data_IF_784697165362
#
_entry.id   IF_784697165362
#
_cell.length_a   1.000
_cell.length_b   1.000
_cell.length_c   1.000
_cell.angle_alpha   90.00
_cell.angle_beta   90.00
_cell.angle_gamma   90.00
#
_symmetry.space_group_name_H-M   'P 1'
#
loop_
_entity.id
_entity.type
_entity.pdbx_description
1 polymer ?
#
# COMPACT_ATOMS: atom_id res chain seq x y z
N UNK A 1 7.99 -14.30 -39.89
CA UNK A 1 7.99 -14.61 -38.71
C UNK A 1 6.98 -13.25 -38.54
N UNK A 2 5.33 -13.41 -38.60
CA UNK A 2 4.46 -12.15 -38.16
C UNK A 2 3.79 -12.88 -36.80
N UNK A 3 4.45 -11.97 -36.11
CA UNK A 3 4.17 -11.58 -34.94
C UNK A 3 2.49 -11.26 -34.63
N UNK A 4 1.68 -12.50 -35.09
CA UNK A 4 0.60 -12.09 -34.46
C UNK A 4 -0.23 -12.26 -33.18
N UNK A 5 0.15 -10.87 -32.03
CA UNK A 5 -0.49 -10.69 -30.42
C UNK A 5 -2.09 -11.30 -31.11
N UNK A 6 -2.67 -11.96 -30.40
CA UNK A 6 -3.87 -12.78 -30.32
C UNK A 6 -4.53 -11.12 -29.88
N UNK A 7 -5.74 -10.88 -30.54
CA UNK A 7 -6.90 -9.96 -30.25
C UNK A 7 -7.17 -9.88 -28.29
N UNK A 8 -7.04 -8.95 -27.74
CA UNK A 8 -7.17 -8.74 -26.58
C UNK A 8 -8.46 -9.24 -26.40
N UNK A 9 -8.96 -10.74 -25.44
CA UNK A 9 -10.05 -11.13 -25.28
C UNK A 9 -10.47 -9.87 -23.91
N UNK A 10 -11.68 -8.65 -24.39
CA UNK A 10 -12.09 -8.10 -23.31
C UNK A 10 -13.00 -8.43 -22.43
N UNK A 11 -12.29 -9.33 -21.65
CA UNK A 11 -13.23 -9.35 -20.07
C UNK A 11 -13.27 -8.23 -19.39
N UNK A 12 -14.48 -7.49 -19.94
CA UNK A 12 -15.01 -6.54 -18.87
C UNK A 12 -15.60 -6.33 -17.69
N UNK A 13 -15.56 -7.93 -17.54
CA UNK A 13 -16.22 -8.03 -16.26
C UNK A 13 -15.26 -7.86 -14.97
N UNK A 14 -14.41 -7.89 -14.48
CA UNK A 14 -13.49 -7.50 -13.47
C UNK A 14 -13.48 -6.19 -12.99
N UNK A 15 -13.24 -5.04 -14.41
CA UNK A 15 -13.21 -4.23 -13.99
C UNK A 15 -14.54 -2.78 -13.93
N UNK A 16 -15.58 -3.82 -14.82
CA UNK A 16 -16.84 -3.30 -13.59
C UNK A 16 -17.19 -3.79 -12.40
N UNK A 17 -16.66 -4.68 -12.16
CA UNK A 17 -16.66 -5.30 -10.67
C UNK A 17 -16.12 -3.62 -9.71
N UNK A 18 -14.53 -3.68 -10.14
CA UNK A 18 -14.12 -2.77 -9.42
C UNK A 18 -14.66 -1.28 -9.47
N UNK A 19 -15.23 -1.24 -10.58
CA UNK A 19 -15.87 0.29 -10.59
C UNK A 19 -17.03 0.37 -9.52
N UNK A 20 -17.95 -1.07 -9.68
CA UNK A 20 -19.07 -1.09 -9.20
C UNK A 20 -18.47 -1.34 -7.18
N UNK A 21 -17.95 -2.03 -7.33
CA UNK A 21 -17.59 -1.78 -5.69
C UNK A 21 -17.14 -0.20 -5.07
N UNK A 22 -16.04 -0.01 -6.12
CA UNK A 22 -15.97 1.87 -5.39
C UNK A 22 -16.52 2.86 -5.50
N UNK A 23 -17.92 2.22 -6.25
CA UNK A 23 -19.23 3.46 -6.19
C UNK A 23 -20.32 3.01 -5.25
N UNK A 24 -20.06 1.95 -4.93
CA UNK A 24 -20.74 1.01 -3.81
C UNK A 24 -20.18 1.61 -2.19
N UNK A 25 -18.88 1.85 -2.22
CA UNK A 25 -18.59 2.32 -0.89
C UNK A 25 -18.33 3.67 -0.55
N UNK A 26 -18.54 4.29 -2.17
CA UNK A 26 -19.15 5.89 -2.10
C UNK A 26 -20.09 6.20 -1.87
N UNK A 27 -21.03 5.09 -1.61
CA UNK A 27 -22.71 5.42 -1.06
C UNK A 27 -22.59 4.98 0.33
N UNK A 28 -21.45 4.86 1.16
CA UNK A 28 -21.65 5.13 2.36
C UNK A 28 -21.46 6.48 2.88
N UNK A 29 -21.30 7.39 2.15
CA UNK A 29 -21.43 8.93 2.55
C UNK A 29 -22.47 9.22 1.88
N UNK A 30 -23.29 8.78 0.90
CA UNK A 30 -24.75 9.72 0.34
C UNK A 30 -25.84 8.48 0.94
N UNK A 31 -26.09 7.61 1.38
CA UNK A 31 -26.92 6.76 1.77
C UNK A 31 -26.40 5.14 1.94
N UNK A 32 -26.45 5.28 3.89
CA UNK A 32 -25.52 4.18 4.13
C UNK A 32 -26.84 3.13 4.49
N UNK A 33 -27.72 3.31 4.49
CA UNK A 33 -29.31 2.32 3.96
C UNK A 33 -28.67 1.43 2.37
N UNK A 34 -28.55 2.02 1.66
CA UNK A 34 -28.24 1.31 0.50
C UNK A 34 -26.93 0.73 0.96
N UNK A 35 -26.08 1.45 0.87
CA UNK A 35 -24.53 0.74 1.23
C UNK A 35 -24.54 -0.69 2.10
N UNK A 36 -25.61 -0.61 2.95
CA UNK A 36 -25.44 -1.77 4.07
C UNK A 36 -26.16 -3.25 3.59
N UNK A 37 -27.07 -2.91 2.27
CA UNK A 37 -27.16 -4.00 1.44
C UNK A 37 -26.55 -4.50 -0.01
N UNK A 38 -25.87 -3.14 -0.40
CA UNK A 38 -25.56 -3.55 -1.74
C UNK A 38 -23.92 -4.04 -2.04
N UNK A 39 -22.87 -3.62 -0.53
CA UNK A 39 -22.00 -4.07 -0.53
C UNK A 39 -21.97 -5.69 0.27
N UNK A 40 -22.58 -6.34 0.91
CA UNK A 40 -22.53 -7.75 1.03
C UNK A 40 -23.31 -8.61 -0.11
N UNK A 41 -24.14 -7.71 -1.11
CA UNK A 41 -24.68 -8.37 -2.19
C UNK A 41 -23.41 -8.35 -3.13
N UNK A 42 -22.61 -7.46 -3.60
CA UNK A 42 -21.60 -7.49 -4.24
C UNK A 42 -20.76 -8.68 -4.12
N UNK A 43 -20.03 -8.37 -2.64
CA UNK A 43 -19.24 -9.18 -2.13
C UNK A 43 -20.14 -11.04 -2.21
N UNK A 44 -21.53 -11.01 -1.90
CA UNK A 44 -22.09 -12.05 -2.07
C UNK A 44 -21.61 -13.21 -3.10
N UNK A 45 -21.86 -12.20 -4.33
CA UNK A 45 -21.93 -12.64 -5.69
C UNK A 45 -20.09 -13.06 -6.10
N UNK A 46 -19.60 -12.28 -5.75
CA UNK A 46 -18.39 -11.89 -6.18
C UNK A 46 -17.71 -13.62 -5.48
N UNK A 47 -18.32 -14.39 -4.19
CA UNK A 47 -17.79 -15.65 -3.36
C UNK A 47 -18.30 -16.22 -4.32
N UNK A 48 -19.41 -16.19 -4.45
CA UNK A 48 -20.08 -17.72 -5.21
C UNK A 48 -19.70 -17.39 -6.66
N UNK A 49 -18.82 -16.60 -7.76
CA UNK A 49 -18.71 -16.80 -9.00
C UNK A 49 -16.80 -17.22 -8.81
N UNK A 50 -15.85 -16.99 -7.22
CA UNK A 50 -14.85 -17.57 -7.11
C UNK A 50 -15.25 -18.66 -6.41
N UNK A 51 -15.70 -19.63 -5.97
CA UNK A 51 -16.30 -21.05 -5.06
C UNK A 51 -16.47 -21.60 -6.63
N UNK A 52 -16.87 -21.38 -7.47
CA UNK A 52 -17.54 -22.06 -8.98
C UNK A 52 -16.07 -21.97 -10.17
N UNK A 53 -14.74 -21.36 -9.71
CA UNK A 53 -14.12 -20.94 -10.44
C UNK A 53 -12.86 -21.47 -10.35
N UNK A 54 -12.67 -21.74 -8.58
CA UNK A 54 -11.60 -22.20 -8.43
C UNK A 54 -10.93 -23.60 -8.21
N UNK A 55 -12.19 -24.25 -8.52
CA UNK A 55 -11.86 -25.69 -8.66
C UNK A 55 -11.36 -26.16 -10.54
N UNK A 56 -12.05 -25.56 -10.83
CA UNK A 56 -11.66 -25.47 -12.65
C UNK A 56 -10.44 -24.80 -13.02
N UNK A 57 -9.72 -24.17 -11.99
CA UNK A 57 -8.62 -23.39 -12.70
C UNK A 57 -7.32 -23.59 -12.95
N UNK A 58 -7.11 -23.56 -14.15
CA UNK A 58 -6.04 -23.89 -14.96
C UNK A 58 -4.45 -24.18 -14.89
N UNK A 59 -4.33 -22.72 -14.09
CA UNK A 59 -2.79 -22.78 -14.19
C UNK A 59 -2.38 -22.80 -12.47
N UNK A 60 -2.85 -23.48 -11.30
CA UNK A 60 -2.54 -23.61 -10.17
C UNK A 60 -1.31 -24.17 -9.84
N UNK A 61 -0.67 -24.46 -10.93
CA UNK A 61 1.05 -25.34 -11.25
C UNK A 61 1.69 -23.77 -10.93
N UNK A 62 1.29 -22.61 -11.72
CA UNK A 62 2.08 -21.23 -11.55
C UNK A 62 1.73 -20.66 -10.76
N UNK A 63 0.98 -20.71 -10.05
CA UNK A 63 0.65 -19.80 -8.66
C UNK A 63 1.21 -20.59 -7.67
N UNK A 64 1.15 -21.89 -7.34
CA UNK A 64 2.16 -22.13 -6.06
C UNK A 64 3.34 -22.13 -6.20
N UNK A 65 3.75 -21.80 -7.29
CA UNK A 65 5.73 -21.84 -8.18
C UNK A 65 5.96 -20.33 -7.39
N UNK A 66 4.86 -18.94 -7.78
CA UNK A 66 4.46 -18.13 -7.12
C UNK A 66 4.28 -18.01 -6.01
N UNK A 67 3.96 -18.67 -5.12
CA UNK A 67 3.45 -18.58 -3.93
C UNK A 67 5.01 -18.37 -2.66
N UNK A 68 5.88 -19.11 -3.28
CA UNK A 68 7.28 -18.49 -2.98
C UNK A 68 7.94 -17.53 -2.64
N UNK A 69 8.27 -16.79 -3.80
CA UNK A 69 8.76 -15.58 -4.08
C UNK A 69 7.02 -14.50 -3.24
N UNK A 70 6.40 -15.03 -2.98
CA UNK A 70 5.65 -14.00 -2.70
C UNK A 70 5.66 -13.77 -1.06
N UNK A 71 5.94 -15.54 -0.41
CA UNK A 71 6.04 -16.03 1.20
C UNK A 71 7.45 -14.73 1.50
N UNK A 72 8.19 -15.17 0.48
CA UNK A 72 9.72 -14.41 1.12
C UNK A 72 9.57 -13.14 0.57
N UNK A 73 8.71 -12.21 0.03
CA UNK A 73 8.46 -10.90 -0.18
C UNK A 73 7.56 -10.38 1.28
N UNK A 74 6.90 -11.25 1.32
CA UNK A 74 6.40 -11.11 2.74
C UNK A 74 6.72 -11.33 3.65
N UNK A 75 7.83 -12.06 4.05
CA UNK A 75 8.86 -12.35 5.34
C UNK A 75 9.80 -11.04 5.08
N UNK A 76 10.32 -10.49 4.15
CA UNK A 76 10.92 -9.25 3.60
C UNK A 76 10.55 -8.00 4.10
N UNK A 77 9.13 -7.89 3.84
CA UNK A 77 8.32 -6.89 4.32
C UNK A 77 8.41 -6.96 5.82
N UNK A 78 7.50 -8.15 6.40
CA UNK A 78 8.04 -8.11 7.97
C UNK A 78 9.23 -7.73 8.64
N UNK A 79 10.52 -8.11 7.78
CA UNK A 79 11.84 -7.79 8.37
C UNK A 79 11.83 -6.31 8.31
N UNK A 80 11.46 -5.68 7.19
CA UNK A 80 11.77 -4.08 7.02
C UNK A 80 10.88 -3.56 8.24
N UNK A 81 9.69 -3.98 8.59
CA UNK A 81 8.76 -3.86 9.10
C UNK A 81 9.75 -3.28 10.49
N UNK A 82 10.40 -4.47 11.02
CA UNK A 82 10.54 -5.15 12.68
C UNK A 82 12.10 -4.35 12.59
N UNK A 83 12.68 -4.17 11.31
CA UNK A 83 14.17 -3.00 11.24
C UNK A 83 13.34 -1.66 11.37
N UNK A 84 12.27 -1.22 11.21
CA UNK A 84 11.89 0.14 11.32
C UNK A 84 11.68 -0.35 12.48
N UNK A 85 10.38 -0.49 12.62
CA UNK A 85 10.36 -0.82 14.53
C UNK A 85 11.17 -0.33 15.39
N UNK A 86 12.39 -1.20 15.25
CA UNK A 86 13.52 -1.52 16.32
C UNK A 86 14.36 0.04 16.19
N UNK A 87 14.30 0.26 14.78
CA UNK A 87 15.26 1.72 14.60
C UNK A 87 14.55 2.41 14.96
N UNK A 88 13.24 3.12 15.60
CA UNK A 88 12.76 3.64 16.22
C UNK A 88 12.62 3.47 17.60
N UNK A 89 12.78 2.06 18.15
CA UNK A 89 12.67 2.01 19.48
C UNK A 89 13.89 2.28 19.68
N UNK A 90 15.26 1.59 19.00
CA UNK A 90 16.76 1.94 19.43
C UNK A 90 16.98 3.77 19.93
N UNK A 91 16.34 4.58 18.71
CA UNK A 91 16.57 5.72 18.70
C UNK A 91 15.69 6.34 20.22
N UNK A 92 14.44 5.84 20.22
CA UNK A 92 13.68 6.11 21.75
C UNK A 92 14.14 5.93 23.26
N UNK A 93 15.19 4.52 23.13
CA UNK A 93 15.69 3.56 24.12
C UNK A 93 17.02 4.34 24.26
N UNK A 94 17.70 3.99 23.50
CA UNK A 94 19.09 4.79 23.41
C UNK A 94 19.66 6.19 23.70
N UNK A 95 18.66 7.09 22.63
CA UNK A 95 18.70 7.93 23.02
C UNK A 95 17.89 9.32 23.47
N UNK A 96 17.27 8.43 24.96
CA UNK A 96 16.46 8.98 25.78
C UNK A 96 15.43 9.70 24.94
N UNK A 97 14.28 9.47 24.93
CA UNK A 97 13.14 10.22 24.09
C UNK A 97 12.58 11.27 25.13
N UNK A 98 12.70 11.45 26.11
CA UNK A 98 12.59 12.86 27.01
C UNK A 98 13.21 14.16 25.60
N UNK A 99 14.42 13.71 24.59
CA UNK A 99 14.76 14.58 23.73
C UNK A 99 14.08 15.37 23.10
N UNK A 100 13.08 15.18 22.51
CA UNK A 100 11.55 15.17 21.15
C UNK A 100 10.96 15.45 22.14
N UNK A 101 10.37 15.92 23.00
CA UNK A 101 9.00 16.81 23.83
C UNK A 101 8.94 17.83 23.73
N UNK A 102 9.81 18.62 23.63
CA UNK A 102 9.96 20.32 23.64
C UNK A 102 10.58 20.70 22.30
N UNK A 103 11.03 19.81 20.98
CA UNK A 103 11.62 19.90 20.06
C UNK A 103 10.69 20.15 18.97
N UNK A 104 10.21 21.58 18.53
CA UNK A 104 9.11 21.21 17.48
C UNK A 104 9.57 20.12 16.06
N UNK A 105 8.65 19.53 15.79
CA UNK A 105 8.87 18.42 14.31
C UNK A 105 9.57 19.10 13.61
N UNK A 106 10.40 18.20 13.22
CA UNK A 106 11.19 18.57 11.51
C UNK A 106 9.82 19.20 10.86
N UNK A 107 10.18 20.16 10.31
CA UNK A 107 9.25 20.42 8.58
C UNK A 107 9.32 19.66 7.95
N UNK A 108 8.17 18.75 7.87
CA UNK A 108 8.06 18.39 6.58
C UNK A 108 8.03 19.13 5.02
N UNK A 109 9.32 18.51 4.10
CA UNK A 109 9.07 19.71 2.97
C UNK A 109 7.53 19.22 2.34
N UNK A 110 7.61 17.99 2.47
CA UNK A 110 6.00 17.98 1.75
C UNK A 110 5.06 18.78 2.55
N UNK A 111 4.56 18.69 3.88
CA UNK A 111 3.51 19.27 4.29
C UNK A 111 3.56 20.78 3.89
N UNK A 112 4.47 21.03 3.82
CA UNK A 112 5.21 22.54 3.43
C UNK A 112 4.49 23.02 1.75
N UNK A 113 4.82 21.88 1.19
CA UNK A 113 4.56 21.78 -0.04
C UNK A 113 2.66 21.93 -0.35
N UNK A 114 2.24 20.66 0.32
CA UNK A 114 1.09 20.91 0.22
C UNK A 114 0.49 22.15 0.56
N UNK A 115 0.65 23.07 2.00
CA UNK A 115 0.33 24.02 2.69
C UNK A 115 0.62 24.89 1.27
N UNK A 116 1.19 25.25 0.46
CA UNK A 116 1.47 26.42 -0.39
C UNK A 116 0.47 25.94 -1.28
N UNK A 117 0.48 24.73 -1.69
CA UNK A 117 -0.47 24.24 -2.88
C UNK A 117 -1.88 24.55 -2.38
N UNK A 118 -2.50 24.22 -0.93
CA UNK A 118 -3.66 24.68 -0.67
C UNK A 118 -3.89 26.09 -0.44
N UNK A 119 -3.37 27.18 -0.27
CA UNK A 119 -3.21 28.57 -0.49
C UNK A 119 -3.26 28.97 -1.98
N UNK A 120 -3.11 27.69 -2.80
CA UNK A 120 -2.79 28.82 -4.42
C UNK A 120 -3.60 28.04 -5.49
N UNK A 121 -4.08 26.76 -4.98
CA UNK A 121 -5.59 26.33 -5.42
C UNK A 121 -6.71 26.70 -5.54
N UNK A 122 -7.35 26.84 -6.68
CA UNK A 122 -8.59 27.13 -6.63
C UNK A 122 -9.43 26.10 -5.56
N UNK A 123 -10.68 26.89 -4.72
CA UNK A 123 -11.83 26.23 -3.49
C UNK A 123 -12.07 24.85 -3.82
N UNK A 124 -12.69 24.81 -5.47
CA UNK A 124 -13.22 23.35 -5.93
C UNK A 124 -11.90 22.22 -6.17
N UNK A 125 -10.73 22.97 -6.28
CA UNK A 125 -9.51 21.46 -6.76
C UNK A 125 -8.87 21.32 -5.36
N UNK A 126 -9.32 22.09 -4.53
CA UNK A 126 -8.45 21.81 -2.76
C UNK A 126 -9.75 20.75 -2.48
N UNK A 127 -10.81 21.05 -2.42
CA UNK A 127 -12.17 20.40 -1.89
C UNK A 127 -12.23 19.03 -2.79
N UNK A 128 -11.52 18.93 -3.85
CA UNK A 128 -11.55 17.69 -5.11
C UNK A 128 -10.12 16.68 -4.25
N UNK A 129 -9.03 17.58 -4.26
CA UNK A 129 -7.85 17.01 -3.85
C UNK A 129 -7.91 16.52 -2.09
N UNK A 130 -8.51 17.20 -1.60
CA UNK A 130 -9.06 17.20 -0.07
C UNK A 130 -9.55 15.80 0.43
N UNK A 131 -10.93 15.73 -0.97
CA UNK A 131 -11.81 14.99 -0.48
C UNK A 131 -10.93 12.82 -0.26
N UNK A 132 -11.86 12.66 0.65
CA UNK A 132 -11.23 11.13 0.56
C UNK A 132 -11.66 10.25 0.00
N UNK A 133 -11.31 10.79 -1.68
CA UNK A 133 -11.60 9.75 -2.79
C UNK A 133 -11.03 8.24 -2.93
N UNK A 134 -9.99 7.92 -2.05
CA UNK A 134 -9.56 6.88 -1.81
C UNK A 134 -8.94 6.49 -1.20
N UNK A 135 -9.30 5.54 0.26
CA UNK A 135 -8.65 5.39 1.28
C UNK A 135 -7.69 4.16 1.14
N UNK A 136 -7.18 4.06 2.24
CA UNK A 136 -6.61 2.94 2.46
C UNK A 136 -6.93 1.64 1.88
N UNK A 137 -8.33 1.21 2.58
CA UNK A 137 -8.91 0.29 2.31
C UNK A 137 -9.34 -0.21 0.96
N UNK A 138 -9.60 1.05 0.36
CA UNK A 138 -9.83 0.70 -1.36
C UNK A 138 -8.68 0.13 -2.04
N UNK A 139 -7.70 0.95 -1.79
CA UNK A 139 -5.95 0.25 -2.55
C UNK A 139 -5.96 -1.24 -2.04
N UNK A 140 -6.85 -1.20 -0.52
CA UNK A 140 -5.93 -2.86 -0.46
C UNK A 140 -7.20 -3.57 -0.73
N UNK A 141 -8.33 -3.22 -1.15
CA UNK A 141 -9.32 -4.19 -2.48
C UNK A 141 -9.15 -4.07 -3.56
N UNK A 142 -8.77 -3.20 -4.13
CA UNK A 142 -8.19 -3.22 -5.22
C UNK A 142 -7.04 -4.57 -5.58
N UNK A 143 -6.52 -4.06 -4.53
CA UNK A 143 -5.15 -4.67 -4.71
C UNK A 143 -5.53 -6.23 -4.76
N UNK A 144 -6.60 -6.97 -3.78
CA UNK A 144 -7.01 -8.17 -3.49
C UNK A 144 -7.97 -8.48 -5.01
N UNK A 145 -8.91 -7.38 -5.42
CA UNK A 145 -9.14 -7.99 -6.64
C UNK A 145 -8.60 -7.99 -7.50
N UNK A 146 -7.31 -7.17 -8.08
CA UNK A 146 -5.99 -7.47 -9.14
C UNK A 146 -5.54 -9.12 -8.99
N UNK A 147 -4.92 -9.04 -7.59
CA UNK A 147 -4.58 -10.94 -7.17
C UNK A 147 -5.73 -11.72 -7.68
N UNK A 148 -7.12 -11.67 -7.56
CA UNK A 148 -8.11 -12.65 -8.11
C UNK A 148 -8.48 -12.21 -9.43
N UNK A 149 -7.94 -11.12 -10.19
CA UNK A 149 -8.29 -10.84 -11.55
C UNK A 149 -7.94 -12.61 -12.34
N UNK A 150 -7.21 -13.14 -12.17
CA UNK A 150 -6.43 -14.55 -12.55
C UNK A 150 -7.74 -15.66 -12.81
N UNK A 151 -8.85 -15.59 -11.55
CA UNK A 151 -10.09 -16.37 -11.92
C UNK A 151 -10.53 -16.37 -13.06
N UNK A 152 -10.44 -14.78 -13.45
CA UNK A 152 -11.41 -14.31 -14.29
C UNK A 152 -10.74 -13.72 -16.05
N UNK A 153 -9.52 -14.55 -15.79
CA UNK A 153 -8.63 -14.66 -17.34
C UNK A 153 -8.40 -13.46 -17.93
N UNK A 154 -8.47 -12.38 -16.70
CA UNK A 154 -7.96 -11.00 -17.03
C UNK A 154 -7.07 -10.10 -17.11
N UNK A 155 -6.21 -11.33 -16.91
CA UNK A 155 -4.23 -11.22 -16.30
C UNK A 155 -4.13 -12.63 -17.00
N UNK A 156 -2.97 -12.55 -17.52
CA UNK A 156 -1.97 -14.00 -17.91
C UNK A 156 -1.40 -14.52 -17.18
N UNK A 157 -0.46 -13.53 -16.28
CA UNK A 157 0.39 -13.80 -14.69
C UNK A 157 -0.50 -14.13 -13.66
N UNK A 158 0.71 -15.19 -12.94
CA UNK A 158 0.07 -15.77 -11.54
C UNK A 158 -0.45 -14.39 -10.60
N UNK A 159 -1.33 -15.03 -9.81
CA UNK A 159 -2.11 -13.13 -9.10
C UNK A 159 -1.04 -13.58 -8.01
N UNK A 160 -0.26 -14.51 -7.56
CA UNK A 160 0.41 -14.16 -6.37
C UNK A 160 1.62 -13.77 -6.56
N UNK A 161 2.35 -13.98 -7.75
CA UNK A 161 3.55 -13.49 -8.45
C UNK A 161 3.37 -11.87 -8.75
N UNK A 162 1.89 -11.28 -9.11
CA UNK A 162 1.48 -10.26 -8.93
C UNK A 162 1.64 -9.35 -7.42
N UNK A 163 1.51 -10.34 -6.65
CA UNK A 163 1.29 -9.68 -5.01
C UNK A 163 2.47 -9.67 -4.95
N UNK A 164 3.54 -10.78 -4.89
CA UNK A 164 4.61 -10.61 -4.65
C UNK A 164 5.82 -9.62 -5.16
N UNK A 165 5.56 -9.33 -6.41
CA UNK A 165 6.54 -8.04 -7.01
C UNK A 165 6.14 -6.29 -5.89
N UNK A 166 4.52 -6.38 -5.79
CA UNK A 166 3.86 -5.45 -5.17
C UNK A 166 4.49 -4.71 -3.83
N UNK A 167 4.45 -6.64 -2.79
CA UNK A 167 5.12 -6.41 -1.79
C UNK A 167 6.46 -5.97 -1.89
N UNK A 168 7.56 -6.74 -2.73
CA UNK A 168 8.66 -6.35 -2.84
C UNK A 168 8.76 -5.09 -3.00
N UNK A 169 8.45 -4.19 -3.96
CA UNK A 169 8.59 -2.92 -3.68
C UNK A 169 8.23 -1.96 -2.99
N UNK A 170 6.80 -2.35 -2.23
CA UNK A 170 6.57 -1.59 -0.67
C UNK A 170 7.64 -2.02 0.49
N UNK A 171 8.28 -2.99 0.50
CA UNK A 171 9.40 -3.29 1.53
C UNK A 171 10.12 -2.36 1.05
N UNK A 172 10.93 -2.75 -0.24
CA UNK A 172 11.86 -1.66 -0.68
C UNK A 172 11.88 -0.71 0.08
N UNK A 173 10.48 0.10 -0.48
CA UNK A 173 10.55 1.61 -0.53
C UNK A 173 10.47 2.00 1.52
N UNK A 174 9.92 0.82 2.24
CA UNK A 174 10.22 1.28 3.29
C UNK A 174 11.17 0.88 4.29
N UNK A 175 12.39 -0.07 3.53
CA UNK A 175 14.20 -0.06 3.44
C UNK A 175 14.29 1.02 3.18
N UNK A 176 14.57 1.72 2.14
CA UNK A 176 14.92 2.89 2.42
C UNK A 176 14.39 4.21 3.06
N UNK A 177 13.43 4.68 3.40
CA UNK A 177 13.04 5.04 4.66
C UNK A 177 13.40 4.49 5.98
N UNK A 178 13.52 3.67 6.31
CA UNK A 178 13.93 2.82 7.87
C UNK A 178 15.61 3.33 7.42
N UNK A 179 16.12 2.87 6.43
CA UNK A 179 17.68 3.34 5.97
C UNK A 179 17.96 5.23 6.06
N UNK A 180 17.03 6.12 5.45
CA UNK A 180 17.19 7.21 5.66
C UNK A 180 16.95 7.90 6.84
N UNK A 181 15.76 7.22 7.43
CA UNK A 181 15.94 7.82 9.29
C UNK A 181 16.77 7.25 10.04
N UNK A 182 17.49 6.24 9.94
CA UNK A 182 18.42 5.77 10.68
C UNK A 182 19.59 6.37 10.63
N UNK A 183 20.26 7.11 9.37
CA UNK A 183 21.25 7.66 8.89
C UNK A 183 21.25 9.60 8.97
N UNK A 184 20.09 10.15 9.11
CA UNK A 184 19.65 11.05 9.64
C UNK A 184 19.77 11.45 10.87
N UNK A 185 18.98 10.64 11.96
CA UNK A 185 19.28 10.56 13.00
C UNK A 185 20.55 10.29 14.11
N UNK A 186 21.04 8.91 13.58
CA UNK A 186 22.51 8.29 14.24
C UNK A 186 23.17 9.74 14.13
N UNK A 187 23.48 10.05 15.24
CA UNK A 187 24.89 11.14 15.05
C UNK A 187 26.10 10.62 14.05
N UNK A 188 26.85 10.92 13.45
CA UNK A 188 27.98 10.35 12.85
C UNK A 188 28.99 9.57 13.83
N UNK A 189 29.66 8.12 13.49
CA UNK A 189 29.82 7.55 14.67
C UNK A 189 31.72 8.33 15.12
N UNK A 190 31.77 10.04 14.58
CA UNK A 190 32.67 10.59 15.68
C UNK A 190 31.83 10.84 16.94
N UNK A 191 32.46 10.74 18.17
CA UNK A 191 31.88 11.38 19.16
C UNK A 191 31.67 13.16 19.47
N UNK A 192 32.05 13.65 19.17
CA UNK A 192 32.36 15.23 19.16
C UNK A 192 30.69 15.64 18.34
N UNK A 193 30.70 15.39 17.25
CA UNK A 193 29.55 15.17 16.24
C UNK A 193 28.22 15.12 17.00
N UNK A 194 28.14 14.28 18.18
CA UNK A 194 26.82 14.14 18.91
C UNK A 194 27.00 15.10 19.62
N UNK A 195 28.03 15.23 20.68
CA UNK A 195 27.67 16.49 21.76
C UNK A 195 27.96 17.65 20.66
N UNK A 196 27.96 18.03 19.84
CA UNK A 196 28.22 19.55 19.61
C UNK A 196 26.79 19.95 19.16
N UNK A 197 26.22 18.88 18.68
CA UNK A 197 24.96 18.88 18.26
C UNK A 197 23.38 18.91 19.32
N UNK A 198 23.61 18.10 19.86
CA UNK A 198 22.66 17.19 21.14
C UNK A 198 22.99 17.27 22.18
N UNK A 199 22.79 17.98 23.63
CA UNK A 199 23.28 17.35 24.79
C UNK A 199 23.26 16.32 25.25
N UNK A 200 23.90 15.05 25.16
CA UNK A 200 23.83 13.98 25.84
C UNK A 200 23.86 14.08 27.21
N UNK A 201 22.79 12.83 27.82
CA UNK A 201 22.94 13.24 29.69
C UNK A 201 24.06 11.79 29.41
N UNK A 202 25.19 12.35 30.69
CA UNK A 202 26.45 11.65 31.11
C UNK A 202 25.71 10.35 31.92
#
# INVERSE_FOLDING_TARGET
MRWGFPPPKITCGLGLAAISYVAVDYLRHLSPAWHERLQPALWSILALIAISRVPFYKHWSSEFRAAIPFVASMLFMLACFLLEALSVRFVTAVLGLDWHSETPPLPDTGQWLLLSLNEKLPGPLVEILRARIIGLHHFLMLFMMLAFSVLFDSVEAPGLGLGARYMFTMAIGRLLRAITFVSTILPSARPWCAAARFRVPA
#
